data_IF_626281823989
#
_entry.id   IF_626281823989
#
_cell.length_a   1.000
_cell.length_b   1.000
_cell.length_c   1.000
_cell.angle_alpha   90.00
_cell.angle_beta   90.00
_cell.angle_gamma   90.00
#
_symmetry.space_group_name_H-M   'P 1'
#
loop_
_entity.id
_entity.type
_entity.pdbx_description
1 polymer ?
#
# COMPACT_ATOMS: atom_id res chain seq x y z
N UNK A 1 -16.75 0.53 -1.56
CA UNK A 1 -16.43 1.95 -2.23
C UNK A 1 -14.72 1.95 -1.05
N UNK A 2 -13.19 1.18 -1.44
CA UNK A 2 -12.25 1.19 -0.67
C UNK A 2 -11.69 2.55 -1.65
N UNK A 3 -11.21 3.39 -0.36
CA UNK A 3 -10.37 4.36 -0.83
C UNK A 3 -8.89 3.95 -0.15
N UNK A 4 -8.07 4.01 -1.00
CA UNK A 4 -6.81 3.80 -0.98
C UNK A 4 -6.14 5.10 -0.90
N UNK A 5 -5.55 5.60 -0.06
CA UNK A 5 -5.00 6.99 0.28
C UNK A 5 -3.35 6.74 0.44
N UNK A 6 -2.71 6.35 -0.21
CA UNK A 6 -1.30 6.40 -0.02
C UNK A 6 -0.18 7.34 -0.75
N UNK A 7 0.15 8.10 0.08
CA UNK A 7 1.32 9.55 -0.85
C UNK A 7 2.64 8.09 -1.44
N UNK A 8 2.26 8.61 -2.83
CA UNK A 8 3.25 8.46 -3.58
C UNK A 8 4.59 9.71 -2.90
N UNK A 9 5.63 8.56 -3.14
CA UNK A 9 7.32 9.75 -2.74
C UNK A 9 7.25 11.11 -3.71
N UNK A 10 7.08 10.59 -5.22
CA UNK A 10 6.39 12.08 -6.65
C UNK A 10 5.21 12.02 -6.61
N UNK A 11 5.32 12.03 -8.07
CA UNK A 11 3.91 11.42 -9.02
C UNK A 11 3.53 10.20 -9.23
N UNK A 12 2.50 10.14 -9.19
CA UNK A 12 1.87 8.39 -9.26
C UNK A 12 1.82 7.49 -10.65
N UNK A 13 1.87 8.56 -11.46
CA UNK A 13 2.35 8.43 -12.43
C UNK A 13 3.34 7.44 -12.79
N UNK A 14 4.74 7.62 -12.05
CA UNK A 14 5.83 7.05 -12.23
C UNK A 14 6.05 6.04 -11.47
N UNK A 15 5.29 5.61 -10.31
CA UNK A 15 4.63 4.33 -9.74
C UNK A 15 3.71 3.52 -10.90
N UNK A 16 3.29 4.39 -11.37
CA UNK A 16 1.84 3.27 -12.36
C UNK A 16 2.81 2.55 -13.85
N UNK A 17 3.73 3.48 -13.95
CA UNK A 17 5.00 3.32 -15.14
C UNK A 17 5.91 2.29 -14.87
N UNK A 18 6.51 2.61 -13.40
CA UNK A 18 7.37 1.36 -12.68
C UNK A 18 6.74 -0.08 -12.83
N UNK A 19 5.61 -0.32 -12.45
CA UNK A 19 4.65 -1.03 -12.11
C UNK A 19 4.48 -1.92 -13.17
N UNK A 20 4.08 -1.34 -14.51
CA UNK A 20 3.11 -1.70 -15.65
C UNK A 20 1.94 -2.25 -15.57
N UNK A 21 1.10 -1.79 -14.14
CA UNK A 21 0.20 -1.61 -13.46
C UNK A 21 -1.16 -0.54 -13.66
N UNK A 22 -2.41 -0.98 -13.68
CA UNK A 22 -3.07 0.10 -13.70
C UNK A 22 -2.95 0.60 -12.06
N UNK A 23 -3.43 1.85 -12.00
CA UNK A 23 -4.05 2.39 -9.92
C UNK A 23 -4.67 1.38 -9.46
N UNK A 24 -6.13 0.82 -10.12
CA UNK A 24 -6.25 0.21 -9.40
C UNK A 24 -5.89 -0.74 -8.96
N UNK A 25 -5.52 -1.65 -9.84
CA UNK A 25 -4.35 -3.16 -9.38
C UNK A 25 -3.04 -2.68 -8.27
N UNK A 26 -2.30 -1.36 -8.61
CA UNK A 26 -1.93 -0.91 -7.50
C UNK A 26 -2.40 -1.13 -6.26
N UNK A 27 -3.42 -0.01 -5.98
CA UNK A 27 -4.43 -0.03 -4.97
C UNK A 27 -4.98 -1.53 -4.09
N UNK A 28 -5.09 -2.17 -5.18
CA UNK A 28 -5.57 -3.57 -4.62
C UNK A 28 -4.26 -4.51 -4.33
N UNK A 29 -3.48 -4.50 -5.38
CA UNK A 29 -1.89 -5.60 -4.50
C UNK A 29 -1.64 -5.31 -3.23
N UNK A 30 -1.77 -3.12 -2.97
CA UNK A 30 -0.67 -2.97 -2.09
C UNK A 30 -1.87 -3.66 -0.25
N UNK A 31 -3.20 -3.48 -0.46
CA UNK A 31 -4.18 -3.74 -0.01
C UNK A 31 -4.49 -5.85 0.51
N UNK A 32 -3.76 -6.19 -0.52
CA UNK A 32 -3.30 -7.63 -0.38
C UNK A 32 -2.84 -7.65 0.66
N UNK A 33 -1.38 -7.45 0.30
CA UNK A 33 0.05 -7.37 0.46
C UNK A 33 -0.21 -7.21 2.38
N UNK A 34 -0.82 -5.85 2.90
CA UNK A 34 -1.22 -5.23 3.74
C UNK A 34 -2.01 -6.42 5.09
N UNK A 35 -3.27 -7.15 4.08
CA UNK A 35 -4.02 -8.01 4.75
C UNK A 35 -3.28 -9.20 4.67
N UNK A 36 -2.37 -9.88 3.96
CA UNK A 36 -1.30 -11.14 3.98
C UNK A 36 -0.16 -10.80 4.95
N UNK A 37 0.34 -10.01 4.56
CA UNK A 37 1.39 -9.46 5.28
C UNK A 37 2.79 -9.74 4.70
N UNK A 38 2.24 -9.56 3.53
CA UNK A 38 3.19 -9.55 1.80
C UNK A 38 4.41 -8.69 1.50
N UNK A 39 4.71 -7.59 2.03
CA UNK A 39 4.99 -6.26 1.74
C UNK A 39 5.97 -6.62 0.25
N UNK A 40 6.04 -6.79 -0.41
CA UNK A 40 6.80 -6.64 -1.92
C UNK A 40 6.60 -5.41 -2.21
N UNK A 41 5.16 -5.33 -3.13
CA UNK A 41 5.27 -3.83 -3.71
C UNK A 41 5.55 -2.94 -3.07
N UNK A 42 4.99 -2.57 -1.37
CA UNK A 42 5.34 -1.83 -0.49
C UNK A 42 6.53 -1.44 -0.43
N UNK A 43 7.97 -2.43 -0.66
CA UNK A 43 9.31 -1.83 -1.09
C UNK A 43 9.72 -1.07 -1.90
N UNK A 44 8.75 -1.02 -2.52
CA UNK A 44 9.63 0.07 -4.05
C UNK A 44 9.73 1.38 -3.87
N UNK A 45 10.39 1.88 -4.03
CA UNK A 45 11.44 3.21 -3.85
C UNK A 45 10.41 4.50 -3.85
N UNK A 46 9.37 4.39 -4.59
CA UNK A 46 8.20 5.22 -4.50
C UNK A 46 7.72 4.87 -3.68
N UNK A 47 7.46 3.96 -2.75
CA UNK A 47 6.45 3.25 -1.73
C UNK A 47 6.79 3.30 -0.49
N UNK A 48 8.28 3.08 -0.41
CA UNK A 48 9.12 2.56 0.54
C UNK A 48 9.03 3.75 1.78
N UNK A 49 8.82 4.79 1.89
CA UNK A 49 9.11 5.78 2.64
C UNK A 49 7.41 5.83 3.68
N UNK A 50 6.65 5.24 3.27
CA UNK A 50 5.27 4.69 3.78
C UNK A 50 5.46 3.43 4.92
N UNK A 51 6.86 2.95 5.09
CA UNK A 51 7.12 1.57 5.71
C UNK A 51 6.84 2.75 7.55
N UNK A 52 6.97 3.14 7.88
CA UNK A 52 6.21 3.43 9.05
C UNK A 52 4.80 3.54 9.20
N UNK A 53 4.13 4.15 8.61
CA UNK A 53 2.47 4.15 8.55
C UNK A 53 1.91 2.97 7.95
N UNK A 54 2.69 2.45 7.19
CA UNK A 54 2.19 0.95 6.65
C UNK A 54 2.34 -0.01 8.63
N UNK A 55 3.52 0.04 8.94
CA UNK A 55 3.31 -0.50 10.74
C UNK A 55 2.67 0.73 11.34
N UNK A 56 2.33 1.10 11.22
CA UNK A 56 1.51 2.08 12.38
C UNK A 56 -0.47 1.50 12.08
N UNK A 57 -0.65 1.53 10.49
CA UNK A 57 -1.69 0.54 10.17
C UNK A 57 -1.78 -1.14 10.62
N UNK A 58 -0.80 -1.53 10.55
CA UNK A 58 -0.93 -3.04 11.28
C UNK A 58 -1.22 -3.18 12.80
N UNK A 59 -0.43 -2.37 13.59
CA UNK A 59 -0.65 -2.50 14.82
C UNK A 59 -1.54 -1.64 15.48
N UNK A 60 -2.11 -0.53 15.13
CA UNK A 60 -3.10 0.27 15.73
C UNK A 60 -4.65 -0.13 14.79
N UNK A 61 -4.96 -0.36 13.43
CA UNK A 61 -5.64 -0.26 12.78
C UNK A 61 -6.65 -1.44 12.27
N UNK A 62 -5.24 -2.28 12.11
CA UNK A 62 -6.00 -3.90 11.27
C UNK A 62 -6.65 -4.60 12.77
N UNK A 63 -6.35 -4.45 13.45
CA UNK A 63 -6.95 -5.27 15.14
C UNK A 63 -8.32 -4.90 15.17
N UNK A 64 -8.78 -3.15 14.38
CA UNK A 64 -10.35 -2.74 14.60
C UNK A 64 -10.61 -3.29 13.77
N UNK A 65 -10.18 -2.98 12.46
CA UNK A 65 -10.87 -3.05 11.25
C UNK A 65 -11.39 -4.99 10.65
N UNK A 66 -10.36 -5.46 11.54
CA UNK A 66 -10.20 -7.19 11.40
C UNK A 66 -10.45 -7.50 12.45
N UNK A 67 -11.75 -7.43 13.26
CA UNK A 67 -11.28 -8.47 14.93
C UNK A 67 -11.63 -9.68 14.58
N UNK A 68 -10.41 -10.74 14.98
CA UNK A 68 -11.22 -11.90 15.69
C UNK A 68 -11.63 -12.52 15.72
#
# INVERSE_FOLDING_TARGET
MVVHCLGVRSEPEKLRNSCKMSFETIGNTLAAECAEGKYRLWKHELLAHNEAELSRLLIDVRPFLFPS
#
